data_IF_152339302713
#
_entry.id   IF_152339302713
#
_cell.length_a   1.000
_cell.length_b   1.000
_cell.length_c   1.000
_cell.angle_alpha   90.00
_cell.angle_beta   90.00
_cell.angle_gamma   90.00
#
_symmetry.space_group_name_H-M   'P 1'
#
loop_
_entity.id
_entity.type
_entity.pdbx_description
1 polymer ?
#
# COMPACT_ATOMS: atom_id res chain seq x y z
N UNK A 1 -64.27 8.14 -0.26
CA UNK A 1 -63.37 7.08 -0.41
C UNK A 1 -62.22 7.63 -1.91
N UNK A 2 -62.85 8.65 -2.50
CA UNK A 2 -61.33 9.07 -3.35
C UNK A 2 -60.50 9.84 -3.17
N UNK A 3 -59.85 10.29 -1.64
CA UNK A 3 -58.80 10.78 -1.19
C UNK A 3 -57.67 10.21 -0.90
N UNK A 4 -58.02 9.13 -0.22
CA UNK A 4 -56.89 8.46 0.05
C UNK A 4 -56.08 7.47 -1.40
N UNK A 5 -56.61 7.77 -2.30
CA UNK A 5 -55.60 7.11 -3.47
C UNK A 5 -54.37 8.42 -3.78
N UNK A 6 -55.17 9.74 -4.42
CA UNK A 6 -54.35 10.32 -4.76
C UNK A 6 -53.10 10.85 -3.57
N UNK A 7 -53.38 10.87 -1.66
CA UNK A 7 -52.51 10.72 -1.17
C UNK A 7 -51.70 9.49 -1.48
N UNK A 8 -51.72 8.28 -1.48
CA UNK A 8 -50.61 6.99 -1.64
C UNK A 8 -49.75 7.51 -2.87
N UNK A 9 -50.57 8.28 -3.98
CA UNK A 9 -50.01 8.07 -5.17
C UNK A 9 -49.06 9.53 -4.97
N UNK A 10 -48.99 10.50 -4.54
CA UNK A 10 -48.17 11.38 -4.26
C UNK A 10 -47.09 10.98 -3.20
N UNK A 11 -47.30 10.42 -2.58
CA UNK A 11 -46.25 9.74 -1.50
C UNK A 11 -45.38 8.67 -2.22
N UNK A 12 -45.96 8.29 -3.11
CA UNK A 12 -45.40 6.82 -4.18
C UNK A 12 -44.50 8.14 -4.64
N UNK A 13 -44.54 8.58 -5.73
CA UNK A 13 -43.94 9.89 -6.45
C UNK A 13 -42.94 10.91 -5.68
N UNK A 14 -43.41 11.28 -3.97
CA UNK A 14 -42.24 11.98 -3.52
C UNK A 14 -41.63 11.09 -3.43
N UNK A 15 -41.44 10.12 -2.91
CA UNK A 15 -40.82 8.51 -3.08
C UNK A 15 -39.48 8.25 -3.96
N UNK A 16 -39.85 8.10 -5.18
CA UNK A 16 -39.67 8.31 -6.63
C UNK A 16 -38.41 9.34 -6.57
N UNK A 17 -39.01 10.53 -6.82
CA UNK A 17 -38.10 11.37 -6.67
C UNK A 17 -37.41 12.07 -5.86
N UNK A 18 -37.29 12.01 -4.70
CA UNK A 18 -36.38 11.68 -3.90
C UNK A 18 -35.04 10.46 -4.06
N UNK A 19 -35.62 9.57 -4.02
CA UNK A 19 -34.34 8.62 -4.71
C UNK A 19 -33.50 8.69 -5.54
N UNK A 20 -34.58 9.11 -6.97
CA UNK A 20 -33.31 9.38 -8.11
C UNK A 20 -32.75 10.94 -8.32
N UNK A 21 -33.07 11.68 -7.51
CA UNK A 21 -32.32 13.19 -6.50
C UNK A 21 -31.01 12.71 -5.84
N UNK A 22 -31.22 11.61 -5.41
CA UNK A 22 -30.17 10.91 -4.73
C UNK A 22 -28.86 10.43 -4.99
N UNK A 23 -29.54 9.73 -6.09
CA UNK A 23 -28.64 8.56 -6.90
C UNK A 23 -28.27 9.68 -8.14
N UNK A 24 -28.44 10.65 -8.42
CA UNK A 24 -27.73 11.94 -8.82
C UNK A 24 -26.65 12.59 -8.44
N UNK A 25 -26.92 12.66 -7.07
CA UNK A 25 -25.98 13.16 -5.92
C UNK A 25 -24.74 12.57 -5.70
N UNK A 26 -24.88 11.34 -5.63
CA UNK A 26 -23.81 10.19 -5.43
C UNK A 26 -22.79 10.14 -6.82
N UNK A 27 -24.13 10.07 -7.93
CA UNK A 27 -23.19 9.81 -9.30
C UNK A 27 -22.28 11.13 -8.93
N UNK A 28 -22.56 12.33 -9.02
CA UNK A 28 -21.81 13.53 -8.84
C UNK A 28 -20.98 13.61 -8.11
N UNK A 29 -20.72 13.48 -7.06
CA UNK A 29 -20.20 13.06 -5.60
C UNK A 29 -18.99 12.04 -5.97
N UNK A 30 -19.68 10.71 -6.33
CA UNK A 30 -18.12 9.57 -7.15
C UNK A 30 -17.25 10.17 -8.54
N UNK A 31 -18.17 11.31 -9.25
CA UNK A 31 -17.69 11.56 -10.70
C UNK A 31 -16.03 12.55 -10.02
N UNK A 32 -16.48 13.41 -9.26
CA UNK A 32 -15.49 14.33 -8.81
C UNK A 32 -14.52 13.79 -7.65
N UNK A 33 -15.10 12.91 -7.11
CA UNK A 33 -13.40 12.17 -6.54
C UNK A 33 -12.60 11.30 -7.60
N UNK A 34 -13.72 10.46 -8.60
CA UNK A 34 -12.61 10.52 -9.72
C UNK A 34 -11.59 11.42 -10.49
N UNK A 35 -12.56 12.36 -10.45
CA UNK A 35 -11.32 13.36 -11.03
C UNK A 35 -10.47 14.26 -10.08
N UNK A 36 -10.71 14.50 -8.87
CA UNK A 36 -9.62 13.89 -7.76
C UNK A 36 -8.28 13.16 -8.21
N UNK A 37 -8.94 11.99 -8.06
CA UNK A 37 -7.81 10.95 -8.01
C UNK A 37 -6.86 11.29 -9.41
N UNK A 38 -7.46 11.40 -10.34
CA UNK A 38 -6.82 11.78 -11.94
C UNK A 38 -6.05 12.89 -11.78
N UNK A 39 -6.11 14.11 -11.17
CA UNK A 39 -5.65 15.14 -10.81
C UNK A 39 -4.77 14.84 -9.87
N UNK A 40 -4.45 13.89 -8.31
CA UNK A 40 -3.88 13.35 -7.71
C UNK A 40 -2.61 12.69 -8.93
N UNK A 41 -3.22 11.91 -9.48
CA UNK A 41 -2.09 10.69 -10.32
C UNK A 41 -1.15 11.51 -11.01
N UNK A 42 -1.80 12.80 -11.62
CA UNK A 42 -0.68 13.96 -12.71
C UNK A 42 -0.05 14.63 -11.80
N UNK A 43 -0.39 14.81 -10.42
CA UNK A 43 0.88 15.73 -9.67
C UNK A 43 1.96 14.65 -9.11
N UNK A 44 2.03 13.49 -9.26
CA UNK A 44 2.92 12.04 -8.56
C UNK A 44 3.68 12.28 -10.07
N UNK A 45 5.05 12.28 -10.23
CA UNK A 45 5.85 12.00 -10.92
C UNK A 45 7.05 10.73 -10.13
N UNK A 46 6.92 10.02 -11.43
CA UNK A 46 7.81 8.76 -11.22
C UNK A 46 9.44 9.24 -10.87
N UNK A 47 9.70 10.20 -11.12
CA UNK A 47 11.34 10.55 -10.72
C UNK A 47 11.44 10.85 -9.25
N UNK A 48 10.21 11.27 -8.18
CA UNK A 48 10.27 11.52 -7.32
C UNK A 48 10.00 10.10 -6.89
N UNK A 49 9.76 9.09 -6.77
CA UNK A 49 9.94 7.67 -6.32
C UNK A 49 10.94 6.99 -6.25
N UNK A 50 11.37 7.56 -7.64
CA UNK A 50 12.96 6.34 -8.12
C UNK A 50 13.67 7.45 -7.06
N UNK A 51 13.58 8.89 -6.55
CA UNK A 51 14.85 8.97 -6.07
C UNK A 51 14.89 8.95 -4.22
N UNK A 52 13.44 8.57 -3.95
CA UNK A 52 12.96 8.31 -2.33
C UNK A 52 13.56 7.10 -2.41
N UNK A 53 13.16 5.98 -3.52
CA UNK A 53 14.26 4.46 -3.24
C UNK A 53 15.37 4.25 -3.24
N UNK A 54 16.48 5.42 -4.21
CA UNK A 54 17.71 5.11 -4.08
C UNK A 54 17.90 6.11 -2.73
N UNK A 55 17.18 6.70 -1.91
CA UNK A 55 17.24 7.77 -0.79
C UNK A 55 17.29 6.78 0.10
N UNK A 56 16.25 5.90 0.16
CA UNK A 56 16.01 4.69 1.23
C UNK A 56 16.84 3.87 1.33
N UNK A 57 17.07 3.20 0.17
CA UNK A 57 18.44 1.98 0.43
C UNK A 57 19.94 2.61 0.34
N UNK A 58 20.07 3.78 0.13
CA UNK A 58 21.33 3.82 0.62
C UNK A 58 21.33 4.24 1.55
N UNK A 59 20.43 5.13 2.25
CA UNK A 59 20.94 5.26 4.09
C UNK A 59 21.00 3.81 4.72
N UNK A 60 19.87 3.23 4.24
CA UNK A 60 20.36 1.78 4.81
C UNK A 60 21.35 1.50 5.10
N UNK A 61 22.51 1.24 3.86
CA UNK A 61 23.92 0.85 2.85
C UNK A 61 24.51 1.28 4.06
N UNK A 62 24.27 2.93 4.13
CA UNK A 62 25.18 3.69 4.57
C UNK A 62 25.40 3.94 6.47
N UNK A 63 24.21 3.52 7.02
CA UNK A 63 24.08 3.47 8.36
C UNK A 63 24.46 2.19 8.61
N UNK A 64 24.77 1.22 7.86
CA UNK A 64 25.38 -0.38 8.22
C UNK A 64 24.10 -1.18 8.72
N UNK A 65 23.07 -0.80 8.36
CA UNK A 65 21.72 -1.78 9.17
C UNK A 65 22.08 -3.25 9.04
N UNK A 66 22.20 -3.91 9.64
CA UNK A 66 22.35 -5.53 9.87
C UNK A 66 21.19 -6.16 9.36
N UNK A 67 21.27 -6.19 8.08
CA UNK A 67 20.84 -7.22 6.65
C UNK A 67 20.66 -8.62 6.76
N UNK A 68 19.66 -9.28 7.12
CA UNK A 68 19.81 -10.72 7.12
C UNK A 68 19.98 -11.22 5.94
N UNK A 69 20.12 -12.66 5.11
CA UNK A 69 19.96 -12.90 3.53
C UNK A 69 18.88 -12.49 3.15
N UNK A 70 17.64 -12.82 3.73
CA UNK A 70 16.17 -12.73 3.11
C UNK A 70 15.77 -11.26 3.64
N UNK A 71 15.32 -10.48 2.54
CA UNK A 71 14.79 -9.36 2.86
C UNK A 71 13.23 -9.56 2.29
N UNK A 72 12.15 -9.15 3.43
CA UNK A 72 11.03 -9.15 3.49
C UNK A 72 10.74 -7.25 2.91
N UNK A 73 10.59 -6.79 1.66
CA UNK A 73 10.10 -5.78 1.63
C UNK A 73 8.23 -5.55 1.46
N UNK A 74 7.88 -4.47 2.44
CA UNK A 74 6.52 -4.30 2.08
C UNK A 74 6.43 -2.76 2.10
N UNK A 75 5.64 -2.44 1.27
CA UNK A 75 5.21 -1.37 1.58
C UNK A 75 3.70 -1.55 1.85
N UNK A 76 3.32 -0.53 2.55
CA UNK A 76 1.87 -0.40 3.80
C UNK A 76 1.31 0.64 3.01
N UNK A 77 0.17 0.38 1.68
CA UNK A 77 -1.37 0.82 2.18
C UNK A 77 -1.86 0.21 3.54
N UNK A 78 -2.75 1.60 3.91
CA UNK A 78 -3.48 0.90 4.87
C UNK A 78 -4.74 0.33 4.41
N UNK A 79 -4.63 -0.50 3.06
CA UNK A 79 -5.72 -1.54 2.99
C UNK A 79 -6.50 -2.13 3.22
N UNK A 80 -6.55 -2.20 4.37
CA UNK A 80 -7.72 -3.08 5.39
C UNK A 80 -8.52 -2.64 6.16
N UNK A 81 -8.70 -1.24 6.27
CA UNK A 81 -8.91 -0.53 7.00
C UNK A 81 -10.35 -0.32 6.11
N UNK A 82 -11.29 -1.24 6.25
CA UNK A 82 -12.70 -0.72 5.60
C UNK A 82 -12.83 0.38 7.02
N UNK A 83 -13.26 1.33 6.84
CA UNK A 83 -13.40 1.93 7.65
C UNK A 83 -14.80 1.57 7.74
N UNK A 84 -15.23 1.22 8.33
CA UNK A 84 -16.96 0.41 8.31
C UNK A 84 -17.64 1.42 9.76
N UNK A 85 -18.36 2.34 8.79
CA UNK A 85 -18.96 2.98 9.07
C UNK A 85 -20.03 2.67 9.37
N UNK A 86 -20.82 2.41 10.44
CA UNK A 86 -22.12 1.47 10.86
C UNK A 86 -23.63 1.93 10.09
N UNK A 87 -23.67 0.98 9.52
CA UNK A 87 -25.05 1.05 8.85
C UNK A 87 -25.98 1.89 9.92
N UNK A 88 -26.56 3.39 9.30
CA UNK A 88 -26.91 4.17 10.32
C UNK A 88 -27.73 5.42 9.47
N UNK A 89 -27.30 5.60 7.98
CA UNK A 89 -27.39 5.92 7.10
C UNK A 89 -27.03 5.60 5.45
N UNK A 90 -28.14 4.55 5.23
CA UNK A 90 -28.32 4.09 3.62
C UNK A 90 -28.09 5.42 2.29
N UNK A 91 -28.24 6.56 3.22
CA UNK A 91 -28.11 7.66 2.17
C UNK A 91 -27.31 8.43 1.72
N UNK A 92 -25.88 8.30 2.49
CA UNK A 92 -24.79 8.78 2.38
C UNK A 92 -23.90 8.25 1.27
N UNK A 93 -23.50 8.59 0.02
CA UNK A 93 -23.05 8.88 -0.80
C UNK A 93 -20.84 8.65 -0.42
N UNK A 94 -20.83 9.27 0.73
CA UNK A 94 -19.05 9.23 1.75
C UNK A 94 -18.89 7.99 1.77
N UNK A 95 -19.45 7.17 2.86
CA UNK A 95 -19.59 5.65 2.61
C UNK A 95 -19.24 5.12 1.57
N UNK A 96 -19.30 5.17 0.31
CA UNK A 96 -19.01 4.87 -0.94
C UNK A 96 -17.62 5.13 -1.55
N UNK A 97 -17.51 6.03 -0.79
CA UNK A 97 -15.89 6.81 -1.22
C UNK A 97 -14.51 5.72 -1.06
N UNK A 98 -13.96 5.67 -2.17
CA UNK A 98 -12.58 4.82 -2.15
C UNK A 98 -11.40 5.65 -2.05
N UNK A 99 -11.61 6.99 -2.40
CA UNK A 99 -10.53 8.29 -2.71
C UNK A 99 -9.42 8.26 -2.34
N UNK A 100 -9.43 8.11 -0.56
CA UNK A 100 -8.53 7.72 0.11
C UNK A 100 -7.65 6.31 0.10
N UNK A 101 -7.90 5.66 -0.06
CA UNK A 101 -7.51 3.89 -0.60
C UNK A 101 -6.83 4.11 -2.16
N UNK A 102 -7.57 4.63 -3.08
CA UNK A 102 -7.35 4.53 -4.18
C UNK A 102 -5.88 5.42 -4.62
N UNK A 103 -5.77 6.76 -3.68
CA UNK A 103 -5.00 7.52 -3.40
C UNK A 103 -3.47 6.75 -2.83
N UNK A 104 -3.70 6.07 -1.85
CA UNK A 104 -2.61 5.57 -1.05
C UNK A 104 -1.99 4.04 -1.95
N UNK A 105 -3.12 3.84 -2.94
CA UNK A 105 -2.74 2.36 -3.84
C UNK A 105 -2.10 2.74 -4.76
N UNK A 106 -2.48 3.93 -5.62
CA UNK A 106 -1.13 4.38 -6.34
C UNK A 106 0.04 5.07 -6.05
N UNK A 107 -0.02 5.52 -4.83
CA UNK A 107 1.54 5.42 -3.91
C UNK A 107 2.49 4.61 -3.91
N UNK A 108 1.97 3.58 -3.47
CA UNK A 108 2.21 1.81 -3.44
C UNK A 108 2.80 1.45 -4.93
N UNK A 109 1.93 1.69 -5.77
CA UNK A 109 2.32 1.07 -7.17
C UNK A 109 3.71 1.94 -7.62
N UNK A 110 3.57 3.40 -7.50
CA UNK A 110 4.93 3.99 -8.06
C UNK A 110 5.96 3.67 -7.35
N UNK A 111 5.98 3.18 -6.38
CA UNK A 111 7.12 2.65 -4.91
C UNK A 111 7.39 0.84 -5.52
N UNK A 112 6.77 0.36 -5.45
CA UNK A 112 6.24 -1.37 -5.36
C UNK A 112 6.94 -1.57 -6.94
N UNK A 113 7.67 -1.51 -7.53
CA UNK A 113 7.85 -1.47 -9.02
C UNK A 113 9.12 -2.53 -8.96
N UNK A 114 9.35 -3.46 -10.34
CA UNK A 114 9.90 -4.49 -10.40
C UNK A 114 11.81 -3.95 -10.40
N UNK A 115 11.77 -2.23 -10.94
CA UNK A 115 13.16 -1.40 -10.72
C UNK A 115 13.12 -1.60 -9.57
N UNK A 116 12.49 -1.20 -7.95
CA UNK A 116 12.61 -1.27 -6.94
C UNK A 116 13.35 -2.59 -6.66
N UNK A 117 12.79 -3.88 -6.65
CA UNK A 117 12.99 -5.12 -6.19
C UNK A 117 14.73 -5.54 -6.65
N UNK A 118 14.29 -4.71 -7.96
CA UNK A 118 15.94 -4.95 -8.75
C UNK A 118 17.15 -4.71 -8.31
N UNK A 119 16.70 -2.86 -7.70
CA UNK A 119 17.40 -2.24 -7.41
C UNK A 119 17.90 -2.67 -5.80
N UNK A 120 17.41 -3.31 -5.01
CA UNK A 120 17.73 -3.32 -3.73
C UNK A 120 18.36 -5.31 -3.89
N UNK A 121 18.14 -6.07 -4.85
CA UNK A 121 18.76 -6.98 -4.69
C UNK A 121 19.80 -6.84 -5.16
N UNK A 122 20.18 -5.59 -6.02
CA UNK A 122 21.58 -5.59 -6.54
C UNK A 122 22.51 -4.89 -5.87
N UNK A 123 21.67 -3.78 -4.63
CA UNK A 123 22.31 -2.99 -3.86
C UNK A 123 22.89 -4.32 -2.29
N UNK A 124 21.86 -4.79 -1.98
CA UNK A 124 22.31 -5.68 -0.84
C UNK A 124 22.99 -7.08 -0.95
N UNK A 125 22.42 -7.55 -2.34
CA UNK A 125 23.11 -8.36 -2.69
C UNK A 125 22.39 -10.29 -1.81
N UNK A 126 20.90 -9.68 -1.51
CA UNK A 126 20.06 -10.34 -0.54
C UNK A 126 19.23 -11.17 -1.55
N UNK A 127 17.95 -12.15 -0.95
CA UNK A 127 17.09 -12.59 -1.42
C UNK A 127 15.78 -11.91 -0.76
N UNK A 128 15.15 -11.15 -2.19
CA UNK A 128 14.06 -10.07 -1.85
C UNK A 128 12.62 -10.74 -2.06
N UNK A 129 11.84 -11.01 -0.79
CA UNK A 129 10.64 -11.68 -0.90
C UNK A 129 9.87 -10.12 -1.15
N UNK A 130 8.57 -10.13 -2.02
CA UNK A 130 7.82 -9.15 -1.69
C UNK A 130 6.50 -9.98 -0.80
N UNK A 131 6.07 -8.99 0.11
CA UNK A 131 5.17 -9.24 1.70
C UNK A 131 4.55 -8.14 1.41
N UNK A 132 2.68 -8.61 2.28
CA UNK A 132 2.32 -7.73 2.34
C UNK A 132 1.54 -7.28 3.83
N UNK A 133 0.44 -6.39 4.17
CA UNK A 133 0.17 -5.85 5.44
C UNK A 133 1.44 -5.37 5.95
N UNK A 134 0.76 -4.36 7.41
CA UNK A 134 1.08 -3.73 8.25
C UNK A 134 2.76 -4.24 8.57
N UNK A 135 2.81 -5.70 9.24
CA UNK A 135 3.80 -6.43 10.00
C UNK A 135 4.77 -6.76 8.93
N UNK A 136 4.56 -6.46 7.52
CA UNK A 136 5.30 -7.01 6.41
C UNK A 136 5.95 -8.73 6.58
N UNK A 137 4.36 -9.18 7.39
CA UNK A 137 4.75 -11.08 7.90
C UNK A 137 4.09 -11.82 6.54
N UNK A 138 2.93 -11.49 5.66
CA UNK A 138 2.22 -12.29 4.66
C UNK A 138 3.30 -12.59 3.47
N UNK A 139 3.52 -13.62 2.83
CA UNK A 139 4.57 -13.77 1.98
C UNK A 139 3.16 -13.91 0.87
N UNK A 140 3.50 -13.45 -0.71
CA UNK A 140 3.10 -13.82 -1.52
C UNK A 140 3.26 -14.87 -2.21
N UNK A 141 2.58 -15.70 -2.60
CA UNK A 141 2.05 -17.35 -2.89
C UNK A 141 1.44 -17.27 -3.72
N UNK A 142 1.36 -18.20 -4.93
CA UNK A 142 0.99 -18.65 -6.20
C UNK A 142 -0.61 -18.40 -5.30
N UNK A 143 -1.26 -19.18 -4.46
CA UNK A 143 -2.85 -19.06 -3.93
C UNK A 143 -3.14 -18.24 -3.52
N UNK A 144 -2.30 -17.13 -2.87
CA UNK A 144 -3.22 -15.59 -2.49
C UNK A 144 -2.49 -14.39 -3.61
N UNK A 145 -1.80 -14.39 -4.40
CA UNK A 145 -1.39 -13.94 -5.61
C UNK A 145 -2.88 -13.02 -6.10
N UNK A 146 -3.86 -13.67 -6.48
CA UNK A 146 -4.70 -13.03 -7.04
C UNK A 146 -5.90 -12.29 -6.18
N UNK A 147 -5.50 -12.76 -5.08
CA UNK A 147 -6.28 -12.00 -3.96
C UNK A 147 -5.81 -10.40 -3.68
N UNK A 148 -4.50 -10.33 -3.51
CA UNK A 148 -4.19 -8.88 -4.11
C UNK A 148 -4.08 -8.07 -4.98
N UNK A 149 -3.52 -9.40 -6.36
CA UNK A 149 -3.37 -8.56 -7.57
C UNK A 149 -4.61 -9.10 -8.52
N UNK A 150 -5.19 -8.23 -8.83
CA UNK A 150 -6.14 -8.66 -10.21
C UNK A 150 -4.90 -7.77 -11.12
N UNK A 151 -5.21 -8.20 -12.66
CA UNK A 151 -4.68 -7.97 -13.85
C UNK A 151 -4.29 -6.52 -13.40
N UNK A 152 -2.97 -5.83 -13.19
CA UNK A 152 -2.74 -4.62 -12.53
C UNK A 152 -1.59 -4.08 -12.46
N UNK A 153 -1.02 -3.42 -11.25
CA UNK A 153 -0.18 -2.77 -11.42
C UNK A 153 1.29 -3.21 -10.78
N UNK A 154 0.88 -4.88 -10.16
CA UNK A 154 2.03 -5.82 -9.55
C UNK A 154 2.04 -6.73 -10.18
N UNK A 155 1.57 -6.92 -11.33
CA UNK A 155 1.87 -8.36 -12.45
C UNK A 155 3.10 -8.59 -12.24
N UNK A 156 4.08 -7.69 -12.28
CA UNK A 156 5.93 -8.59 -12.53
C UNK A 156 6.32 -9.15 -11.56
N UNK A 157 5.32 -9.57 -10.60
CA UNK A 157 5.64 -10.48 -9.37
C UNK A 157 5.55 -11.70 -10.18
N UNK A 158 4.32 -11.82 -10.86
CA UNK A 158 4.29 -13.19 -11.45
C UNK A 158 5.64 -13.51 -12.22
N UNK A 159 6.48 -12.91 -12.44
CA UNK A 159 7.42 -12.72 -13.14
C UNK A 159 9.09 -13.42 -12.23
N UNK A 160 8.74 -13.33 -10.86
CA UNK A 160 9.90 -13.83 -9.90
C UNK A 160 9.82 -15.79 -9.60
N UNK A 161 11.29 -15.99 -9.27
CA UNK A 161 11.21 -16.79 -8.84
C UNK A 161 10.07 -17.57 -7.57
N UNK A 162 10.27 -18.98 -7.66
CA UNK A 162 9.59 -19.77 -6.70
C UNK A 162 10.34 -20.03 -5.42
N UNK A 163 10.54 -20.05 -4.33
CA UNK A 163 11.10 -21.23 -3.53
C UNK A 163 9.81 -21.35 -2.34
N UNK A 164 10.12 -22.80 -1.68
CA UNK A 164 9.55 -23.26 -0.64
C UNK A 164 9.89 -22.70 0.51
N UNK A 165 9.19 -22.13 1.61
CA UNK A 165 9.24 -21.68 2.73
C UNK A 165 9.32 -22.81 3.83
N UNK A 166 9.77 -23.16 4.13
CA UNK A 166 9.69 -24.80 4.93
C UNK A 166 8.41 -24.35 6.32
N UNK A 167 8.70 -23.13 7.12
CA UNK A 167 8.18 -22.84 8.39
C UNK A 167 6.59 -22.55 7.94
N UNK A 168 6.27 -22.13 7.18
CA UNK A 168 5.09 -21.91 6.58
C UNK A 168 4.54 -22.73 5.57
N UNK A 169 4.81 -23.93 5.03
CA UNK A 169 4.67 -24.85 4.04
C UNK A 169 4.22 -24.36 3.09
N UNK A 170 4.85 -23.20 2.00
CA UNK A 170 4.22 -22.25 1.30
C UNK A 170 5.26 -22.40 0.29
N UNK A 171 4.96 -21.95 -0.88
CA UNK A 171 5.45 -22.03 -2.39
C UNK A 171 5.52 -20.20 -2.33
N UNK A 172 6.71 -19.01 -2.02
CA UNK A 172 6.30 -17.67 -2.41
C UNK A 172 7.53 -17.36 -3.55
N UNK A 173 7.14 -16.26 -4.15
CA UNK A 173 7.84 -15.23 -4.83
C UNK A 173 8.49 -14.81 -4.22
N UNK A 174 9.91 -14.63 -4.77
CA UNK A 174 10.75 -13.68 -4.32
C UNK A 174 11.87 -13.80 -5.49
N UNK A 175 12.55 -12.87 -5.28
CA UNK A 175 13.71 -12.37 -6.74
C UNK A 175 15.28 -12.91 -5.75
N UNK A 176 15.68 -13.79 -6.26
CA UNK A 176 17.07 -14.81 -6.10
C UNK A 176 18.32 -13.88 -6.27
N UNK A 177 19.02 -13.95 -4.94
CA UNK A 177 20.58 -13.40 -5.47
C UNK A 177 21.35 -14.79 -5.24
N UNK A 178 22.27 -14.88 -6.50
CA UNK A 178 22.59 -16.41 -6.08
C UNK A 178 23.61 -16.63 -5.05
N UNK A 179 24.18 -15.40 -4.01
CA UNK A 179 25.07 -15.95 -2.93
C UNK A 179 24.55 -15.88 -1.51
N UNK A 180 23.07 -15.74 -1.82
CA UNK A 180 22.33 -15.85 -0.31
C UNK A 180 21.62 -16.87 0.12
N UNK A 181 21.97 -17.58 1.11
CA UNK A 181 21.12 -18.42 1.47
C UNK A 181 19.59 -18.44 1.94
N UNK A 182 18.37 -19.45 1.63
CA UNK A 182 17.63 -19.01 1.94
C UNK A 182 17.35 -19.89 3.34
N UNK A 183 16.99 -18.47 4.25
CA UNK A 183 17.40 -19.20 5.99
C UNK A 183 15.62 -18.68 6.78
N UNK A 184 15.57 -18.93 7.69
CA UNK A 184 14.28 -18.80 8.83
C UNK A 184 14.47 -17.13 9.06
N UNK A 185 15.42 -16.55 9.07
CA UNK A 185 15.69 -15.10 9.70
C UNK A 185 15.44 -14.29 8.49
N UNK A 186 14.84 -13.01 8.40
CA UNK A 186 14.29 -11.78 7.86
C UNK A 186 14.40 -10.63 8.35
N UNK A 187 14.99 -9.96 7.37
CA UNK A 187 14.50 -7.91 7.44
C UNK A 187 13.75 -7.67 6.96
N UNK A 188 12.48 -6.98 7.77
CA UNK A 188 11.65 -6.58 7.21
C UNK A 188 11.75 -5.22 6.87
N UNK A 189 11.82 -4.81 5.68
CA UNK A 189 11.57 -3.20 5.28
C UNK A 189 10.38 -2.56 4.92
N UNK A 190 9.33 -2.15 5.99
CA UNK A 190 8.13 -1.61 5.84
C UNK A 190 8.32 -0.18 5.58
N UNK A 191 8.26 0.44 3.89
CA UNK A 191 7.54 1.61 3.57
C UNK A 191 6.24 2.13 3.44
N UNK A 192 5.62 3.39 4.25
CA UNK A 192 4.79 3.90 4.91
C UNK A 192 4.48 5.34 4.30
N UNK A 193 3.17 5.28 3.39
CA UNK A 193 2.94 6.64 2.73
C UNK A 193 1.94 7.36 3.05
N UNK A 194 1.30 6.42 4.86
CA UNK A 194 -0.07 7.50 5.33
C UNK A 194 0.15 9.04 5.80
N UNK A 195 1.23 9.39 5.71
CA UNK A 195 1.48 11.29 6.14
C UNK A 195 1.67 11.70 4.83
N UNK A 196 1.68 10.85 3.12
CA UNK A 196 2.39 11.62 2.11
C UNK A 196 1.19 12.17 1.63
N UNK A 197 0.15 12.71 1.51
CA UNK A 197 -0.67 13.75 1.13
C UNK A 197 -0.63 14.88 1.76
N UNK A 198 -0.60 14.63 2.86
CA UNK A 198 -0.86 15.94 3.82
C UNK A 198 0.43 17.03 3.74
N UNK A 199 1.30 15.92 4.08
CA UNK A 199 2.71 16.53 4.40
C UNK A 199 3.87 16.27 4.12
N UNK A 200 3.92 15.50 2.62
CA UNK A 200 4.69 14.78 2.01
C UNK A 200 5.94 14.02 3.09
N UNK A 201 5.36 13.25 3.73
CA UNK A 201 5.96 12.67 4.78
C UNK A 201 6.23 10.97 4.40
N UNK A 202 6.67 10.06 4.36
CA UNK A 202 7.34 8.20 4.39
C UNK A 202 8.14 8.09 5.40
N UNK A 203 7.20 7.29 5.75
CA UNK A 203 7.96 6.31 7.47
C UNK A 203 8.48 5.26 6.71
N UNK A 204 9.62 4.41 6.69
CA UNK A 204 10.44 3.57 6.65
C UNK A 204 10.81 2.48 7.93
N UNK A 205 10.04 2.15 8.61
CA UNK A 205 10.29 0.75 9.55
C UNK A 205 11.01 -0.43 8.84
N UNK A 206 12.35 -0.42 9.85
CA UNK A 206 13.20 -1.52 9.44
C UNK A 206 13.57 -2.41 10.76
N UNK A 207 13.35 -3.85 10.53
CA UNK A 207 13.17 -4.89 11.59
C UNK A 207 13.29 -5.75 11.30
N UNK A 208 14.99 -6.10 12.03
CA UNK A 208 15.72 -7.90 11.77
C UNK A 208 15.20 -8.93 12.82
N UNK A 209 14.62 -9.48 11.96
CA UNK A 209 13.24 -10.71 13.00
C UNK A 209 14.37 -11.51 12.59
N UNK A 210 15.81 -11.96 13.72
CA UNK A 210 16.35 -13.23 14.10
C UNK A 210 16.80 -13.25 15.51
N UNK A 211 15.96 -14.31 16.17
CA UNK A 211 16.34 -14.66 17.46
C UNK A 211 15.10 -13.58 18.14
N UNK A 212 15.32 -13.81 19.33
CA UNK A 212 14.45 -13.37 20.77
C UNK A 212 14.63 -11.88 21.17
N UNK A 213 15.04 -11.36 20.42
CA UNK A 213 15.18 -9.71 20.31
C UNK A 213 15.03 -8.67 19.10
N UNK A 214 13.67 -8.19 18.64
CA UNK A 214 13.56 -7.88 17.46
C UNK A 214 14.41 -6.13 17.62
N UNK A 215 15.49 -6.02 16.40
CA UNK A 215 15.46 -4.45 16.31
C UNK A 215 15.34 -3.71 15.77
N UNK A 216 14.05 -3.00 16.04
CA UNK A 216 13.61 -1.97 15.33
C UNK A 216 13.85 -0.31 15.29
N UNK A 217 14.44 -0.64 13.63
CA UNK A 217 14.73 1.41 13.41
C UNK A 217 13.78 1.92 12.52
N UNK A 218 13.06 3.25 12.92
CA UNK A 218 11.94 3.90 12.26
C UNK A 218 12.87 5.31 11.35
N UNK A 219 12.38 5.59 10.47
CA UNK A 219 13.08 6.03 9.22
C UNK A 219 12.38 7.51 9.12
N UNK A 220 12.22 8.71 8.94
CA UNK A 220 11.14 9.55 8.52
C UNK A 220 12.11 10.27 7.63
N UNK A 221 11.28 10.06 6.53
CA UNK A 221 11.64 10.85 4.92
C UNK A 221 10.30 12.26 4.51
N UNK A 222 11.16 12.92 4.09
CA UNK A 222 10.00 14.11 3.63
C UNK A 222 10.61 14.99 2.77
N UNK A 223 9.84 15.32 1.63
CA UNK A 223 10.18 16.10 0.26
C UNK A 223 9.89 17.29 0.94
N UNK A 224 11.20 18.01 0.59
CA UNK A 224 11.83 19.51 0.81
C UNK A 224 12.49 19.46 -0.42
N UNK A 225 11.99 21.22 -0.73
CA UNK A 225 12.54 21.67 -1.84
C UNK A 225 13.26 20.94 -3.21
N UNK A 226 12.26 19.86 -3.72
CA UNK A 226 12.14 18.84 -4.67
C UNK A 226 13.62 18.37 -4.21
N UNK A 227 13.63 17.68 -3.32
CA UNK A 227 14.77 16.38 -2.52
C UNK A 227 13.55 15.57 -1.58
N UNK A 228 14.07 14.33 -1.17
CA UNK A 228 13.81 13.77 -0.21
C UNK A 228 14.64 13.94 0.75
N UNK A 229 14.68 14.17 2.19
CA UNK A 229 15.72 14.41 2.93
C UNK A 229 15.48 13.44 4.29
N UNK A 230 16.18 12.67 5.30
CA UNK A 230 15.95 12.17 5.83
C UNK A 230 15.91 13.16 7.67
N UNK A 231 14.69 13.00 8.18
CA UNK A 231 14.31 13.83 8.74
C UNK A 231 14.42 13.53 10.54
N UNK A 232 14.16 11.91 10.44
CA UNK A 232 14.44 11.40 11.90
C UNK A 232 14.73 10.18 11.65
N UNK A 233 15.10 9.22 13.05
CA UNK A 233 16.29 8.10 13.08
C UNK A 233 15.32 8.21 14.66
N UNK A 234 14.96 6.98 14.79
CA UNK A 234 14.13 6.47 16.20
C UNK A 234 14.75 5.12 15.93
N UNK A 235 15.75 4.32 17.37
CA UNK A 235 15.70 3.21 17.25
C UNK A 235 15.45 2.56 18.54
N UNK A 236 14.39 1.32 18.50
CA UNK A 236 13.41 0.28 20.00
C UNK A 236 14.83 -0.80 19.81
N UNK A 237 14.96 -0.95 21.07
CA UNK A 237 16.03 -2.28 21.06
C UNK A 237 14.38 -2.72 22.27
#
# INVERSE_FOLDING_TARGET
MKSKAAFILLFAISIFYTQEKQDRKCKDFLQKEKLEFEKFKSTQSKSKYTALRNKIFSDVKKNKEVLTDNIHLCVVSNTFVNDYYPSGSENDCRYSSTLYLDKISYLDSLFWTRETFTYVEKNFRKNIFPVINHNGSVLITKENFHVFFSDGDYSFIKNFSTAYFPEKKENVFYLPNRNAKLTSGFTSILVIFKDYEFINKVEVTINNIKGLKPNVRKKTYKYIGNQWKLIETTKQN
#
